data_IF_838220330483
#
_entry.id   IF_838220330483
#
_cell.length_a   1.000
_cell.length_b   1.000
_cell.length_c   1.000
_cell.angle_alpha   90.00
_cell.angle_beta   90.00
_cell.angle_gamma   90.00
#
_symmetry.space_group_name_H-M   'P 1'
#
loop_
_entity.id
_entity.type
_entity.pdbx_description
1 polymer ?
#
# COMPACT_ATOMS: atom_id res chain seq x y z
N UNK A 1 -19.00 17.04 23.70
CA UNK A 1 -18.11 16.13 23.25
C UNK A 1 -17.12 16.30 23.45
N UNK A 2 -16.01 15.69 24.17
CA UNK A 2 -14.80 15.93 24.00
C UNK A 2 -14.09 15.85 22.60
N UNK A 3 -13.27 16.53 21.99
CA UNK A 3 -12.65 16.25 20.98
C UNK A 3 -11.29 15.33 20.94
N UNK A 4 -11.62 13.99 20.52
CA UNK A 4 -10.85 12.98 20.11
C UNK A 4 -9.73 13.73 19.34
N UNK A 5 -8.60 13.36 20.06
CA UNK A 5 -7.31 13.54 18.79
C UNK A 5 -7.47 12.59 17.71
N UNK A 6 -7.19 12.60 16.39
CA UNK A 6 -7.12 12.04 15.62
C UNK A 6 -6.15 11.03 15.59
N UNK A 7 -6.13 9.56 15.54
CA UNK A 7 -5.43 8.85 15.69
C UNK A 7 -4.37 8.58 14.34
N UNK A 8 -3.39 8.15 14.88
CA UNK A 8 -2.52 7.82 13.20
C UNK A 8 -2.99 6.35 12.82
N UNK A 9 -2.93 6.57 11.34
CA UNK A 9 -3.62 4.97 10.67
C UNK A 9 -1.95 4.61 10.05
N UNK A 10 -1.99 3.73 10.59
CA UNK A 10 -1.19 2.60 10.17
C UNK A 10 -1.20 1.40 8.53
N UNK A 11 -0.95 1.59 7.62
CA UNK A 11 -1.46 0.87 6.32
C UNK A 11 0.06 -0.05 6.13
N UNK A 12 -0.45 -1.66 6.19
CA UNK A 12 0.50 -2.28 5.77
C UNK A 12 -0.08 -3.33 4.55
N UNK A 13 0.47 -3.18 3.66
CA UNK A 13 -0.30 -4.05 2.61
C UNK A 13 0.24 -5.35 2.11
N UNK A 14 -0.55 -6.57 1.97
CA UNK A 14 -0.23 -8.14 2.02
C UNK A 14 1.21 -8.00 0.88
N UNK A 15 2.26 -9.02 1.79
CA UNK A 15 3.55 -9.21 0.72
C UNK A 15 3.37 -10.21 -0.26
N UNK A 16 3.95 -11.19 -1.13
CA UNK A 16 3.83 -11.36 -2.16
C UNK A 16 3.29 -12.77 -1.97
N UNK A 17 2.92 -13.54 -1.18
CA UNK A 17 1.97 -14.82 -0.78
C UNK A 17 1.87 -15.93 -1.78
N UNK A 18 0.88 -16.38 -2.29
CA UNK A 18 0.97 -17.32 -3.14
C UNK A 18 0.07 -16.94 -4.28
N UNK A 19 0.36 -16.99 -5.60
CA UNK A 19 -0.55 -16.40 -6.66
C UNK A 19 -2.11 -17.29 -6.73
N UNK A 20 -3.14 -16.86 -6.64
CA UNK A 20 -4.38 -18.15 -6.60
C UNK A 20 -5.49 -17.07 -7.16
N UNK A 21 -6.46 -17.74 -7.68
CA UNK A 21 -7.53 -17.58 -8.03
C UNK A 21 -9.01 -17.24 -7.39
N UNK A 22 -8.51 -17.92 -5.80
CA UNK A 22 -9.24 -18.04 -4.57
C UNK A 22 -9.04 -16.68 -3.46
N UNK A 23 -9.66 -15.65 -3.91
CA UNK A 23 -9.85 -13.96 -3.09
C UNK A 23 -9.67 -14.65 -1.58
N UNK A 24 -10.41 -15.61 -1.35
CA UNK A 24 -10.18 -15.78 0.24
C UNK A 24 -9.02 -16.50 1.15
N UNK A 25 -8.07 -16.75 -0.20
CA UNK A 25 -6.99 -17.19 0.51
C UNK A 25 -5.96 -16.17 0.39
N UNK A 26 -6.39 -14.70 -0.15
CA UNK A 26 -5.49 -13.55 -0.11
C UNK A 26 -6.17 -12.62 1.24
N UNK A 27 -7.31 -12.58 1.43
CA UNK A 27 -8.32 -11.91 2.72
C UNK A 27 -7.11 -12.88 4.24
N UNK A 28 -7.74 -14.18 4.48
CA UNK A 28 -7.17 -14.83 5.47
C UNK A 28 -5.60 -14.50 5.34
N UNK A 29 -4.78 -14.29 4.89
CA UNK A 29 -3.37 -13.83 4.61
C UNK A 29 -3.53 -12.07 5.11
N UNK A 30 -4.00 -11.31 4.71
CA UNK A 30 -4.79 -10.32 5.43
C UNK A 30 -5.11 -10.35 6.83
N UNK A 31 -6.03 -10.93 7.05
CA UNK A 31 -6.22 -11.54 8.43
C UNK A 31 -5.42 -12.23 9.52
N UNK A 32 -4.34 -12.37 9.04
CA UNK A 32 -3.11 -13.19 9.66
C UNK A 32 -2.01 -11.89 9.95
N UNK A 33 -1.94 -10.57 9.00
CA UNK A 33 -0.94 -9.85 9.23
C UNK A 33 -1.87 -8.83 10.19
N UNK A 34 -2.78 -8.54 10.21
CA UNK A 34 -3.75 -7.82 11.50
C UNK A 34 -3.28 -8.87 12.70
N UNK A 35 -3.50 -10.17 12.89
CA UNK A 35 -3.82 -10.99 13.95
C UNK A 35 -2.70 -11.18 14.73
N UNK A 36 -1.14 -11.24 13.95
CA UNK A 36 0.25 -11.43 14.14
C UNK A 36 1.55 -11.12 13.28
N UNK A 37 1.00 -9.46 12.69
CA UNK A 37 2.29 -9.19 12.26
C UNK A 37 2.72 -8.59 12.89
N UNK A 38 4.04 -8.19 12.62
CA UNK A 38 5.12 -7.22 13.31
C UNK A 38 4.51 -5.78 13.41
N UNK A 39 3.35 -5.39 12.34
CA UNK A 39 3.01 -3.81 12.13
C UNK A 39 1.94 -4.09 12.87
N UNK A 40 1.47 -5.02 13.46
CA UNK A 40 0.54 -4.85 14.39
C UNK A 40 0.93 -4.57 15.97
N UNK A 41 2.07 -5.16 16.63
CA UNK A 41 2.71 -5.00 17.66
C UNK A 41 3.02 -3.02 17.60
N UNK A 42 3.50 -2.57 16.33
CA UNK A 42 3.80 -1.44 15.96
C UNK A 42 2.51 -0.26 15.58
N UNK A 43 1.64 -0.85 15.69
CA UNK A 43 0.71 -0.02 15.22
C UNK A 43 0.02 0.01 17.08
N UNK A 44 -0.02 -1.01 18.11
CA UNK A 44 -0.30 -0.95 19.12
C UNK A 44 0.70 0.03 20.06
N UNK A 45 1.64 -0.48 19.58
CA UNK A 45 2.86 1.07 20.56
C UNK A 45 2.59 2.49 20.07
N UNK A 46 2.30 2.37 18.89
CA UNK A 46 1.98 3.85 18.90
C UNK A 46 0.41 4.11 18.87
N UNK A 47 -0.73 3.57 19.29
CA UNK A 47 -1.72 3.58 19.43
C UNK A 47 -2.52 3.74 18.23
N UNK A 48 -1.71 3.28 17.22
CA UNK A 48 -2.41 3.46 15.89
C UNK A 48 -3.65 2.66 15.14
N UNK A 49 -4.32 2.73 14.63
CA UNK A 49 -5.33 1.97 13.87
C UNK A 49 -4.80 1.31 12.57
N UNK A 50 -4.87 0.26 12.47
CA UNK A 50 -4.08 -0.25 11.51
C UNK A 50 -4.54 -1.00 10.53
N UNK A 51 -5.22 -0.98 9.10
CA UNK A 51 -5.19 -1.77 7.54
C UNK A 51 -4.45 -2.59 7.15
N UNK A 52 -5.19 -3.32 6.88
CA UNK A 52 -4.28 -4.54 6.07
C UNK A 52 -5.21 -4.36 4.21
N UNK A 53 -4.38 -3.61 3.52
CA UNK A 53 -5.38 -3.75 1.91
C UNK A 53 -4.82 -5.05 1.27
N UNK A 54 -5.82 -5.37 0.70
CA UNK A 54 -5.79 -7.17 0.70
C UNK A 54 -6.33 -6.99 -0.95
N UNK A 55 -5.22 -7.10 -2.21
CA UNK A 55 -5.33 -6.63 -3.62
C UNK A 55 -5.19 -8.60 -4.02
N UNK A 56 -6.41 -8.71 -5.15
CA UNK A 56 -6.20 -10.08 -5.89
C UNK A 56 -4.74 -10.15 -6.39
N UNK A 57 -3.99 -11.48 -6.44
CA UNK A 57 -2.84 -11.71 -6.95
C UNK A 57 -3.48 -13.46 -7.94
N UNK A 58 -4.28 -13.49 -8.85
CA UNK A 58 -4.75 -14.27 -9.68
C UNK A 58 -3.61 -15.06 -10.58
N UNK A 59 -4.36 -16.40 -10.34
CA UNK A 59 -2.84 -17.35 -11.15
C UNK A 59 -3.28 -17.49 -12.52
N UNK A 60 -4.19 -17.72 -12.80
CA UNK A 60 -4.90 -17.64 -14.36
C UNK A 60 -4.94 -16.55 -15.41
N UNK A 61 -5.08 -15.37 -14.78
CA UNK A 61 -4.80 -14.01 -15.54
C UNK A 61 -3.57 -13.14 -15.05
N UNK A 62 -2.19 -13.61 -14.95
CA UNK A 62 -1.05 -13.14 -14.72
C UNK A 62 -0.72 -12.15 -15.68
N UNK A 63 -0.48 -11.34 -15.13
CA UNK A 63 -0.20 -9.84 -15.99
C UNK A 63 1.24 -9.99 -16.23
N UNK A 64 2.25 -10.15 -14.86
CA UNK A 64 3.16 -10.74 -14.88
C UNK A 64 3.33 -11.40 -13.08
N UNK A 65 4.22 -12.44 -12.74
CA UNK A 65 3.98 -12.92 -11.61
C UNK A 65 4.47 -12.22 -10.36
N UNK A 66 5.16 -11.08 -10.61
CA UNK A 66 5.33 -9.57 -10.03
C UNK A 66 4.78 -8.55 -9.72
N UNK A 67 3.53 -8.41 -10.39
CA UNK A 67 3.07 -7.23 -10.76
C UNK A 67 1.84 -6.51 -9.71
N UNK A 68 1.58 -7.86 -8.65
CA UNK A 68 0.36 -7.57 -7.71
C UNK A 68 0.53 -6.26 -7.12
N UNK A 69 1.10 -6.26 -5.81
CA UNK A 69 1.21 -5.15 -5.03
C UNK A 69 3.10 -4.77 -4.83
N UNK A 70 3.39 -5.24 -5.56
CA UNK A 70 4.67 -5.30 -5.06
C UNK A 70 5.42 -4.09 -6.01
N UNK A 71 4.96 -4.26 -7.47
CA UNK A 71 5.63 -3.21 -8.94
C UNK A 71 5.09 -2.34 -8.70
N UNK A 72 3.62 -1.33 -8.77
CA UNK A 72 3.64 0.30 -9.29
C UNK A 72 4.86 0.74 -10.43
N UNK A 73 4.80 -0.70 -10.83
CA UNK A 73 6.00 -0.43 -12.62
C UNK A 73 5.21 -0.08 -13.73
N UNK A 74 5.90 0.14 -14.69
CA UNK A 74 4.66 0.72 -16.24
C UNK A 74 3.78 -0.37 -16.40
N UNK A 75 4.36 -1.88 -16.34
CA UNK A 75 3.52 -2.91 -16.39
C UNK A 75 2.16 -2.71 -15.65
N UNK A 76 2.58 -2.65 -14.32
CA UNK A 76 0.98 -2.47 -13.37
C UNK A 76 0.12 -1.62 -13.71
N UNK A 77 1.11 -0.34 -14.02
CA UNK A 77 -0.10 1.33 -14.63
C UNK A 77 -0.12 1.29 -15.52
N UNK A 78 -0.13 0.17 -16.48
CA UNK A 78 -0.44 0.40 -17.77
C UNK A 78 -2.28 -0.35 -17.95
N UNK A 79 -1.77 -1.25 -16.52
CA UNK A 79 -3.32 -2.12 -16.68
C UNK A 79 -4.84 -1.02 -16.38
N UNK A 80 -5.29 -0.82 -17.57
CA UNK A 80 -6.60 -0.01 -18.02
C UNK A 80 -8.27 -0.33 -17.50
N UNK A 81 -8.07 -1.41 -16.94
CA UNK A 81 -9.32 -2.11 -16.62
C UNK A 81 -8.92 -3.39 -15.90
N UNK A 82 -10.14 -3.63 -14.80
CA UNK A 82 -10.19 -4.84 -14.01
C UNK A 82 -9.68 -4.70 -12.44
N UNK A 83 -9.42 -6.10 -12.03
CA UNK A 83 -9.91 -5.71 -10.24
C UNK A 83 -7.92 -5.66 -10.16
N UNK A 84 -7.32 -5.33 -11.00
CA UNK A 84 -5.69 -4.56 -10.69
C UNK A 84 -5.66 -3.45 -11.56
N UNK A 85 -6.65 -2.93 -12.33
CA UNK A 85 -6.18 -1.48 -12.30
C UNK A 85 -6.06 -0.08 -11.45
N UNK A 86 -4.78 0.33 -11.74
CA UNK A 86 -4.84 1.33 -10.42
C UNK A 86 -4.83 1.32 -9.18
N UNK A 87 -3.78 -0.09 -8.87
CA UNK A 87 -3.50 -0.52 -7.16
C UNK A 87 -3.79 0.90 -6.27
N UNK A 88 -2.95 1.58 -6.66
CA UNK A 88 -2.59 3.01 -6.17
C UNK A 88 -3.87 3.41 -5.85
N UNK A 89 -4.54 3.57 -6.84
CA UNK A 89 -5.73 4.34 -6.57
C UNK A 89 -7.04 3.50 -5.81
N UNK A 90 -6.75 2.35 -5.76
CA UNK A 90 -7.94 1.38 -5.27
C UNK A 90 -7.07 1.41 -3.48
N UNK A 91 -5.63 1.75 -3.17
CA UNK A 91 -5.48 1.98 -2.24
C UNK A 91 -5.84 3.13 -0.91
N UNK A 92 -5.93 4.26 -2.07
CA UNK A 92 -6.76 5.42 -1.71
C UNK A 92 -7.96 5.15 -1.04
N UNK A 93 -8.38 4.77 -1.68
CA UNK A 93 -10.01 4.13 -1.89
C UNK A 93 -10.40 3.70 -0.53
N UNK A 94 -10.02 2.66 0.02
CA UNK A 94 -9.53 1.74 0.85
C UNK A 94 -9.39 2.50 2.00
N UNK A 95 -8.01 3.07 1.86
CA UNK A 95 -8.04 4.17 3.16
C UNK A 95 -8.78 5.34 3.66
N UNK A 96 -9.77 6.13 2.58
CA UNK A 96 -11.28 6.91 3.03
C UNK A 96 -11.98 6.00 3.18
N UNK A 97 -12.82 4.90 2.62
CA UNK A 97 -13.35 3.83 3.25
C UNK A 97 -13.24 3.36 4.56
N UNK A 98 -12.02 3.25 5.30
CA UNK A 98 -11.94 2.75 6.35
C UNK A 98 -11.56 4.25 7.18
N UNK A 99 -11.22 5.12 6.81
CA UNK A 99 -11.38 6.79 7.69
C UNK A 99 -12.68 6.69 8.19
N UNK A 100 -13.36 7.01 7.19
CA UNK A 100 -14.82 7.24 6.84
C UNK A 100 -15.54 6.47 8.59
N UNK A 101 -14.96 4.63 8.09
CA UNK A 101 -15.66 4.09 9.20
C UNK A 101 -15.50 3.42 10.66
N UNK A 102 -14.12 4.27 10.65
CA UNK A 102 -13.26 4.65 11.80
C UNK A 102 -13.89 5.75 12.87
N UNK A 103 -14.06 7.02 11.65
CA UNK A 103 -14.78 8.32 12.19
C UNK A 103 -16.66 7.87 12.53
N UNK A 104 -17.05 7.62 12.18
CA UNK A 104 -18.94 6.68 12.36
C UNK A 104 -18.90 6.01 13.70
N UNK A 105 -17.81 5.40 13.80
CA UNK A 105 -17.49 4.48 15.41
C UNK A 105 -16.97 5.18 16.52
N UNK A 106 -16.48 6.48 16.70
CA UNK A 106 -15.94 7.77 17.21
C UNK A 106 -14.83 7.27 17.60
N UNK A 107 -13.74 6.78 16.60
CA UNK A 107 -12.23 6.18 16.59
C UNK A 107 -11.87 7.30 15.11
N UNK A 108 -12.16 8.63 15.55
CA UNK A 108 -11.10 9.85 14.24
C UNK A 108 -9.32 9.36 14.00
N UNK A 109 -9.22 9.43 12.69
CA UNK A 109 -7.99 8.99 12.49
C UNK A 109 -7.56 10.37 11.59
N UNK A 110 -5.94 10.60 11.73
CA UNK A 110 -5.22 11.30 10.63
C UNK A 110 -5.57 11.51 9.31
N UNK A 111 -5.68 12.18 8.61
CA UNK A 111 -5.62 12.19 6.91
C UNK A 111 -4.35 11.82 6.64
N UNK A 112 -3.19 11.91 6.71
CA UNK A 112 -2.36 11.51 5.95
C UNK A 112 -1.61 10.13 7.35
N UNK A 113 -1.28 9.21 6.02
CA UNK A 113 -1.19 7.83 6.57
C UNK A 113 0.24 7.50 7.23
N UNK A 114 0.50 6.53 7.79
CA UNK A 114 1.55 6.15 7.78
C UNK A 114 1.53 4.66 7.10
N UNK A 115 2.91 4.63 6.49
CA UNK A 115 3.63 3.18 5.53
C UNK A 115 3.86 2.61 5.76
N UNK A 116 4.17 1.29 6.24
CA UNK A 116 5.30 0.02 6.60
C UNK A 116 5.20 -0.74 5.40
N UNK A 117 6.39 -1.32 5.11
CA UNK A 117 6.47 -2.71 4.12
C UNK A 117 7.86 -3.39 4.16
N UNK A 118 8.14 -4.25 3.70
CA UNK A 118 9.23 -5.49 3.70
C UNK A 118 9.34 -5.84 2.52
N UNK A 119 10.29 -6.27 1.63
CA UNK A 119 10.12 -6.82 0.43
C UNK A 119 9.18 -6.49 -0.46
N UNK A 120 8.58 -6.94 -1.21
CA UNK A 120 7.21 -6.99 -2.02
C UNK A 120 6.31 -5.71 -1.56
N UNK A 121 6.20 -5.64 -0.24
CA UNK A 121 5.24 -4.70 0.77
C UNK A 121 6.34 -3.36 0.32
N UNK A 122 7.58 -3.47 0.48
CA UNK A 122 8.45 -2.62 0.27
C UNK A 122 8.71 -1.91 -0.71
N UNK A 123 8.76 -2.27 -1.77
CA UNK A 123 8.67 -1.67 -3.12
C UNK A 123 7.05 -0.91 -3.34
N UNK A 124 5.77 -1.71 -2.84
CA UNK A 124 4.62 -0.91 -3.02
C UNK A 124 4.55 0.10 -2.50
N UNK A 125 5.23 0.51 -1.24
CA UNK A 125 5.11 1.28 -0.29
C UNK A 125 5.75 2.54 -0.64
N UNK A 126 6.97 2.07 -1.06
CA UNK A 126 8.38 3.41 -1.72
C UNK A 126 7.63 4.14 -3.05
N UNK A 127 6.84 3.39 -4.21
CA UNK A 127 6.30 3.96 -5.18
C UNK A 127 5.03 4.84 -5.08
N UNK A 128 4.57 4.19 -4.03
CA UNK A 128 3.30 5.01 -3.53
C UNK A 128 2.95 6.52 -3.23
N UNK A 129 4.90 6.44 -2.16
CA UNK A 129 4.73 7.11 -1.57
C UNK A 129 5.33 8.64 -2.95
N UNK A 130 6.07 8.08 -3.62
CA UNK A 130 6.26 9.35 -4.66
C UNK A 130 4.68 9.63 -5.47
N UNK A 131 4.03 8.38 -5.65
CA UNK A 131 3.03 8.78 -6.67
C UNK A 131 2.09 9.70 -5.82
N UNK A 132 1.97 9.30 -4.41
CA UNK A 132 0.67 10.07 -3.24
C UNK A 132 1.58 10.69 -2.61
N UNK A 133 2.44 11.73 -2.67
CA UNK A 133 3.23 12.30 -1.19
C UNK A 133 2.29 13.06 -0.01
N UNK A 134 1.24 13.44 -0.87
CA UNK A 134 0.24 14.38 -0.11
C UNK A 134 -0.63 13.63 0.83
N UNK A 135 -0.83 12.29 0.84
CA UNK A 135 -1.56 11.35 1.58
C UNK A 135 -0.66 10.85 2.49
N UNK A 136 0.48 10.91 2.57
CA UNK A 136 1.88 10.14 3.11
C UNK A 136 2.30 10.49 3.92
N UNK A 137 1.91 10.64 5.53
CA UNK A 137 2.84 11.18 6.51
C UNK A 137 4.31 10.34 6.92
N UNK A 138 3.77 9.55 6.62
CA UNK A 138 5.52 8.74 6.96
C UNK A 138 5.42 7.32 6.58
N UNK A 139 6.62 7.46 5.76
CA UNK A 139 6.97 5.97 4.81
C UNK A 139 8.28 5.22 5.45
N UNK A 140 8.27 3.56 5.96
CA UNK A 140 9.57 2.91 6.15
C UNK A 140 8.82 1.61 4.97
N UNK A 141 9.80 1.64 3.97
CA UNK A 141 10.42 0.83 3.55
C UNK A 141 11.59 -0.15 3.10
N UNK A 142 11.52 -1.50 3.68
CA UNK A 142 12.68 -2.16 3.85
C UNK A 142 12.71 -3.49 2.60
N UNK A 143 13.79 -3.96 2.72
CA UNK A 143 14.29 -5.20 1.48
C UNK A 143 13.78 -4.67 -0.02
N UNK A 144 13.94 -3.76 -0.48
CA UNK A 144 13.68 -2.96 -1.50
C UNK A 144 14.50 -3.95 -2.76
N UNK A 145 13.75 -4.14 -3.79
CA UNK A 145 14.47 -4.78 -4.79
C UNK A 145 14.66 -4.01 -6.30
N UNK A 146 15.54 -3.82 -6.69
CA UNK A 146 15.46 -3.05 -7.90
C UNK A 146 16.21 -1.59 -7.68
N UNK A 147 15.85 -0.39 -8.42
CA UNK A 147 16.47 0.96 -8.23
C UNK A 147 15.43 1.62 -7.51
N UNK A 148 15.46 2.32 -6.15
CA UNK A 148 14.76 3.30 -6.09
C UNK A 148 14.25 4.33 -6.88
N UNK A 149 12.30 4.56 -6.66
CA UNK A 149 11.71 5.54 -7.90
C UNK A 149 12.58 6.93 -7.23
N UNK A 150 12.97 7.71 -8.19
CA UNK A 150 13.64 8.90 -7.87
C UNK A 150 12.10 10.14 -8.27
N UNK A 151 12.27 11.17 -7.02
CA UNK A 151 11.35 12.24 -7.32
C UNK A 151 11.72 13.54 -8.21
N UNK A 152 11.94 12.61 -9.70
CA UNK A 152 12.77 13.74 -10.80
C UNK A 152 11.58 13.43 -12.19
N UNK A 153 11.59 14.05 -12.87
CA UNK A 153 10.97 13.91 -14.00
C UNK A 153 12.46 13.66 -14.99
N UNK A 154 13.56 14.40 -14.73
CA UNK A 154 14.56 14.46 -15.65
C UNK A 154 15.93 14.32 -14.94
N UNK A 155 17.37 14.09 -15.40
CA UNK A 155 18.27 13.68 -14.55
C UNK A 155 19.33 14.20 -15.42
N UNK A 156 20.41 14.78 -15.81
CA UNK A 156 21.31 15.29 -16.48
C UNK A 156 20.82 15.36 -18.16
N UNK A 157 20.17 16.20 -18.17
CA UNK A 157 19.26 16.30 -19.56
C UNK A 157 18.59 14.79 -20.42
N UNK A 158 17.56 14.12 -19.28
CA UNK A 158 17.59 12.90 -19.84
C UNK A 158 16.25 13.06 -19.29
N UNK A 159 15.22 12.85 -19.93
CA UNK A 159 13.50 12.33 -19.51
C UNK A 159 13.97 11.00 -18.88
N UNK A 160 13.39 10.81 -17.67
CA UNK A 160 13.68 9.79 -16.65
C UNK A 160 12.26 9.13 -16.97
N UNK A 161 11.58 7.69 -17.65
CA UNK A 161 10.92 7.01 -17.59
C UNK A 161 9.87 6.49 -16.17
N UNK A 162 9.11 6.49 -15.54
CA UNK A 162 8.24 5.96 -15.15
C UNK A 162 8.83 4.57 -15.21
N UNK A 163 9.00 4.09 -13.94
CA UNK A 163 9.54 4.12 -12.72
C UNK A 163 10.69 4.36 -12.28
N UNK A 164 11.64 4.57 -12.82
CA UNK A 164 12.77 5.52 -12.73
C UNK A 164 12.48 6.62 -12.14
N UNK A 165 11.74 7.34 -12.80
CA UNK A 165 11.62 8.84 -12.03
C UNK A 165 10.11 8.99 -12.20
N UNK A 166 9.86 10.12 -12.03
CA UNK A 166 7.85 10.84 -11.77
C UNK A 166 7.84 11.50 -12.74
#
# INVERSE_FOLDING_TARGET
FEDVEPRPLLVEPTNTGTSTDDFEQHRRAGEQTISRGFSRDVAEELIAQFVVPVFPRPHSEPVDWTHYVHQLDDTTMSIDSGPLERVDLQLLAMVEDAQDRLADRGYPVAEGIMLNGFSAAGNFVDRFTMLHPDRVRSVTAGGLNGMAILPLEEADGRTLPYHVGI
#
